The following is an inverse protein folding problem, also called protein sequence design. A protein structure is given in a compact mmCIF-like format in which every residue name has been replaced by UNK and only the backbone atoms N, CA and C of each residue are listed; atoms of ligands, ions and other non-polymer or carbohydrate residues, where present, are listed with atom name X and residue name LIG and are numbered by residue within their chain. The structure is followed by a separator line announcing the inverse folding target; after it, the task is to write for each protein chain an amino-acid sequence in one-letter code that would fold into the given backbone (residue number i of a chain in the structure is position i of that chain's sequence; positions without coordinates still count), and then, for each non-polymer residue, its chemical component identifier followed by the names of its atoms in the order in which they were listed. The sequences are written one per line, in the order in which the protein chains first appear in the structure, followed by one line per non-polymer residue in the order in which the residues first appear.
data_IF_026728214766
#
_entry.id   IF_026728214766
#
_cell.length_a   1.000
_cell.length_b   1.000
_cell.length_c   1.000
_cell.angle_alpha   90.00
_cell.angle_beta   90.00
_cell.angle_gamma   90.00
#
_symmetry.space_group_name_H-M   'P 1'
#
loop_
_entity.id
_entity.type
_entity.pdbx_description
1 polymer ?
#
# COMPACT_ATOMS: atom_id res chain seq x y z
N UNK A 1 -14.92 33.58 -57.52
CA UNK A 1 -14.58 32.39 -57.55
C UNK A 1 -14.94 31.47 -56.65
N UNK A 2 -16.26 30.53 -56.45
CA UNK A 2 -16.24 29.94 -55.13
C UNK A 2 -16.05 28.43 -55.66
N UNK A 3 -15.08 27.47 -54.99
CA UNK A 3 -14.50 26.07 -54.99
C UNK A 3 -15.74 25.84 -54.02
N UNK A 4 -16.77 24.97 -54.59
CA UNK A 4 -17.77 24.11 -54.03
C UNK A 4 -17.02 22.70 -54.07
N UNK A 5 -16.17 22.56 -52.52
CA UNK A 5 -15.44 21.46 -52.31
C UNK A 5 -16.74 19.89 -51.76
N UNK A 6 -16.99 19.32 -52.96
CA UNK A 6 -17.55 18.11 -52.63
C UNK A 6 -17.39 17.18 -51.87
N UNK A 7 -17.07 16.84 -50.67
CA UNK A 7 -16.74 15.74 -49.86
C UNK A 7 -17.12 14.73 -50.66
N UNK A 8 -17.11 13.57 -50.98
CA UNK A 8 -17.50 12.10 -51.15
C UNK A 8 -18.51 11.53 -50.02
N UNK A 9 -19.39 10.72 -50.13
CA UNK A 9 -20.56 9.96 -49.62
C UNK A 9 -19.85 8.97 -48.21
N UNK A 10 -18.62 8.42 -48.75
CA UNK A 10 -17.92 7.47 -47.43
C UNK A 10 -17.45 8.60 -46.66
N UNK A 11 -17.48 10.02 -46.45
CA UNK A 11 -16.20 10.31 -45.45
C UNK A 11 -17.32 10.77 -44.62
N UNK A 12 -18.83 10.90 -45.03
CA UNK A 12 -19.42 11.48 -43.96
C UNK A 12 -20.06 10.04 -42.96
N UNK A 13 -19.68 9.04 -43.40
CA UNK A 13 -20.16 7.99 -42.79
C UNK A 13 -19.53 7.16 -41.49
N UNK A 14 -18.00 8.03 -41.18
CA UNK A 14 -17.07 7.63 -40.54
C UNK A 14 -17.38 8.87 -39.38
N UNK A 15 -18.11 9.14 -39.60
CA UNK A 15 -18.19 10.39 -38.15
C UNK A 15 -19.32 10.29 -36.82
N UNK A 16 -20.26 9.26 -37.44
CA UNK A 16 -21.37 8.81 -37.09
C UNK A 16 -21.44 7.52 -36.68
N UNK A 17 -20.05 7.08 -35.78
CA UNK A 17 -20.17 5.71 -35.18
C UNK A 17 -19.91 6.39 -33.77
N UNK A 18 -21.29 6.00 -32.51
CA UNK A 18 -21.30 6.55 -31.15
C UNK A 18 -19.77 5.56 -31.07
N UNK A 19 -18.42 6.75 -30.09
CA UNK A 19 -17.51 5.98 -29.22
C UNK A 19 -17.91 4.84 -27.94
N UNK A 20 -19.02 4.08 -28.56
CA UNK A 20 -19.46 2.95 -27.58
C UNK A 20 -18.99 1.65 -27.81
N UNK A 21 -18.16 1.23 -27.77
CA UNK A 21 -17.41 -0.08 -27.63
C UNK A 21 -15.66 0.26 -27.53
N UNK A 22 -15.24 1.18 -26.72
CA UNK A 22 -13.99 0.51 -26.05
C UNK A 22 -14.28 -0.54 -25.25
N UNK A 23 -13.80 -2.04 -24.94
CA UNK A 23 -13.51 -2.77 -24.38
C UNK A 23 -13.13 -2.23 -22.70
N UNK A 24 -13.96 -1.59 -21.87
CA UNK A 24 -12.92 -0.89 -20.50
C UNK A 24 -11.93 -1.01 -20.43
N UNK A 25 -11.23 0.05 -20.34
CA UNK A 25 -9.98 0.28 -19.66
C UNK A 25 -10.39 -0.74 -18.61
N UNK A 26 -9.52 -1.72 -18.30
CA UNK A 26 -8.92 -2.46 -17.40
C UNK A 26 -8.13 -1.12 -16.28
N UNK A 27 -8.72 -0.66 -15.65
CA UNK A 27 -8.10 0.48 -15.18
C UNK A 27 -6.87 -0.26 -13.94
N UNK A 28 -5.83 -0.46 -14.10
CA UNK A 28 -5.06 -1.01 -13.10
C UNK A 28 -5.06 -0.76 -11.56
N UNK A 29 -5.95 -0.81 -10.84
CA UNK A 29 -6.25 -0.74 -9.45
C UNK A 29 -4.84 -0.20 -8.55
N UNK A 30 -4.69 1.03 -8.76
CA UNK A 30 -3.55 1.32 -7.99
C UNK A 30 -3.84 0.34 -6.61
N UNK A 31 -2.15 -0.38 -6.36
CA UNK A 31 -1.65 -0.76 -5.15
C UNK A 31 -2.12 0.58 -4.07
N UNK A 32 -2.41 0.29 -2.82
CA UNK A 32 -2.11 1.39 -2.22
C UNK A 32 -0.90 1.22 -1.64
N UNK A 33 0.16 2.21 -1.97
CA UNK A 33 1.32 2.55 -1.51
C UNK A 33 1.24 3.28 -0.47
N UNK A 34 1.58 3.22 0.88
CA UNK A 34 1.40 3.83 2.07
C UNK A 34 2.90 4.05 2.86
N UNK A 35 3.33 5.26 2.64
CA UNK A 35 5.01 5.46 3.20
C UNK A 35 4.42 6.49 4.40
N UNK A 36 4.97 6.23 5.48
CA UNK A 36 5.35 7.66 6.11
C UNK A 36 6.57 7.01 7.02
N UNK A 37 6.90 8.46 7.81
CA UNK A 37 7.64 8.46 8.93
C UNK A 37 7.16 8.77 10.35
N UNK A 38 8.06 8.07 11.76
CA UNK A 38 7.25 8.77 12.66
C UNK A 38 8.27 8.43 13.82
N UNK A 39 8.42 8.88 14.67
CA UNK A 39 9.18 8.90 15.69
C UNK A 39 8.69 7.86 17.03
N UNK A 40 9.06 7.05 17.48
CA UNK A 40 9.03 6.31 18.59
C UNK A 40 9.38 6.51 19.83
N UNK A 41 9.13 6.63 20.69
CA UNK A 41 10.23 6.90 22.18
C UNK A 41 10.32 5.72 22.68
N UNK A 42 11.43 5.76 23.28
CA UNK A 42 11.63 4.87 24.38
C UNK A 42 10.52 4.37 24.94
N UNK A 43 11.01 2.73 25.23
CA UNK A 43 9.93 1.74 25.94
C UNK A 43 8.46 2.11 25.27
N UNK A 44 8.42 2.72 24.12
CA UNK A 44 6.90 2.94 23.39
C UNK A 44 6.60 2.07 22.83
N UNK A 45 5.19 2.07 22.19
CA UNK A 45 4.61 1.23 21.01
C UNK A 45 3.65 1.83 20.48
N UNK A 46 3.96 1.29 19.06
CA UNK A 46 3.03 1.94 18.17
C UNK A 46 1.95 0.90 17.01
N UNK A 47 0.98 1.56 17.04
CA UNK A 47 0.03 0.04 16.63
C UNK A 47 -0.68 0.36 15.27
N UNK A 48 -0.53 0.34 14.08
CA UNK A 48 -0.94 0.20 13.06
C UNK A 48 -2.05 -0.97 12.38
N UNK A 49 -3.00 -0.50 12.17
CA UNK A 49 -4.20 -0.92 11.42
C UNK A 49 -4.20 -0.67 9.92
N UNK A 50 -4.08 -2.41 9.17
CA UNK A 50 -4.70 -1.81 7.43
C UNK A 50 -5.81 -2.80 7.30
N UNK A 51 -6.19 -2.25 6.33
CA UNK A 51 -7.81 -2.60 5.78
C UNK A 51 -7.17 -3.98 4.94
N UNK A 52 -7.89 -5.21 4.67
CA UNK A 52 -7.37 -5.45 3.47
C UNK A 52 -8.50 -6.86 2.65
N UNK A 53 -8.66 -6.69 1.63
CA UNK A 53 -9.46 -7.83 1.42
C UNK A 53 -9.59 -9.38 1.47
N UNK A 54 -10.24 -10.20 1.62
CA UNK A 54 -9.73 -11.55 1.10
C UNK A 54 -8.79 -12.40 -0.05
N UNK A 55 -7.58 -12.94 -0.18
CA UNK A 55 -6.91 -13.07 -1.23
C UNK A 55 -5.87 -12.09 -1.55
N UNK A 56 -5.93 -10.72 -0.73
CA UNK A 56 -5.05 -9.91 -1.14
C UNK A 56 -3.42 -10.32 -0.81
N UNK A 57 -2.63 -9.96 -1.26
CA UNK A 57 -1.32 -9.28 -0.93
C UNK A 57 -0.86 -8.04 -0.21
N UNK A 58 -0.40 -8.15 1.34
CA UNK A 58 0.05 -6.90 2.17
C UNK A 58 1.46 -7.33 2.08
N UNK A 59 2.04 -5.96 1.85
CA UNK A 59 3.82 -5.94 1.66
C UNK A 59 3.75 -4.56 3.03
N UNK A 60 5.11 -5.37 3.80
CA UNK A 60 4.90 -4.25 4.87
C UNK A 60 6.52 -3.90 4.50
N UNK A 61 7.21 -2.54 4.30
CA UNK A 61 8.47 -2.40 4.17
C UNK A 61 9.03 -1.58 5.53
N UNK A 62 9.95 -1.72 6.12
CA UNK A 62 9.69 -1.22 7.54
C UNK A 62 11.61 -0.02 7.43
N UNK A 63 12.29 0.88 8.09
CA UNK A 63 13.16 1.10 7.93
C UNK A 63 13.99 2.37 9.36
N UNK A 64 14.52 1.83 10.47
CA UNK A 64 14.77 2.48 11.48
C UNK A 64 15.82 3.85 10.73
N UNK A 65 15.78 5.17 11.05
CA UNK A 65 16.15 6.01 10.11
C UNK A 65 17.09 6.36 11.78
N UNK A 66 16.58 6.43 12.61
CA UNK A 66 17.19 7.18 13.98
C UNK A 66 17.24 6.87 15.28
N UNK A 67 17.67 6.91 15.96
CA UNK A 67 17.96 6.17 17.67
C UNK A 67 19.19 5.00 17.83
N UNK A 68 19.09 5.61 19.23
CA UNK A 68 20.62 4.86 20.17
C UNK A 68 21.08 3.68 19.78
N UNK A 69 19.85 2.70 19.55
CA UNK A 69 20.19 1.55 19.33
C UNK A 69 19.78 1.17 17.60
N UNK A 70 19.41 2.09 16.70
CA UNK A 70 18.85 2.11 15.32
C UNK A 70 18.15 0.59 15.55
N UNK A 71 17.43 0.19 16.37
CA UNK A 71 16.91 -1.08 16.11
C UNK A 71 15.59 -1.02 16.99
N UNK A 72 14.40 -2.07 16.25
CA UNK A 72 12.72 -2.27 16.82
C UNK A 72 12.64 -3.11 16.90
N UNK A 73 11.71 -3.59 17.56
CA UNK A 73 10.76 -5.16 18.16
C UNK A 73 9.54 -5.06 16.74
N UNK A 74 9.33 -5.62 15.69
CA UNK A 74 8.50 -5.04 15.15
C UNK A 74 7.61 -6.31 15.38
N UNK A 75 5.93 -6.75 14.95
CA UNK A 75 5.08 -7.82 15.52
C UNK A 75 4.37 -7.46 14.36
N UNK A 76 3.78 -8.34 13.12
CA UNK A 76 2.31 -8.89 12.59
C UNK A 76 1.26 -9.92 13.18
N UNK A 77 0.38 -9.51 13.40
CA UNK A 77 -0.35 -10.00 13.68
C UNK A 77 -1.92 -10.00 12.65
N UNK A 78 -2.30 -11.06 12.90
CA UNK A 78 -4.21 -11.06 12.80
C UNK A 78 -4.82 -10.01 13.36
N UNK A 79 -5.96 -9.92 12.92
CA UNK A 79 -7.14 -9.08 13.52
C UNK A 79 -7.62 -10.18 14.58
N UNK A 80 -7.49 -11.54 14.55
CA UNK A 80 -7.59 -12.40 16.01
C UNK A 80 -6.85 -12.38 16.95
N UNK A 81 -5.43 -11.48 16.77
CA UNK A 81 -4.23 -12.07 17.34
C UNK A 81 -3.22 -13.09 17.11
N UNK A 82 -3.27 -13.92 16.25
CA UNK A 82 -2.74 -14.97 15.84
C UNK A 82 -1.43 -13.72 15.36
N UNK A 83 -0.35 -14.07 15.48
CA UNK A 83 1.17 -13.64 15.27
C UNK A 83 1.65 -14.27 13.69
N UNK A 84 1.51 -13.52 12.57
CA UNK A 84 2.11 -13.97 11.64
C UNK A 84 3.62 -13.99 11.08
N UNK A 85 4.14 -12.47 11.65
CA UNK A 85 5.66 -12.41 11.49
C UNK A 85 5.80 -11.47 12.87
N UNK A 86 7.00 -11.91 13.55
CA UNK A 86 7.73 -11.39 14.75
C UNK A 86 8.98 -11.51 14.83
N UNK A 87 9.77 -10.10 14.55
CA UNK A 87 11.25 -9.90 14.94
C UNK A 87 11.35 -9.02 16.18
N UNK A 88 12.70 -9.12 16.92
CA UNK A 88 13.23 -8.79 17.79
C UNK A 88 14.96 -7.65 17.60
N UNK A 89 14.95 -6.48 17.42
CA UNK A 89 15.93 -5.64 16.93
C UNK A 89 16.83 -5.92 16.32
N UNK A 90 15.43 -5.40 15.09
CA UNK A 90 15.92 -5.13 13.79
C UNK A 90 15.79 -3.55 13.24
N UNK A 91 16.52 -3.27 12.29
CA UNK A 91 16.68 -1.52 12.05
C UNK A 91 16.31 -1.92 10.42
N UNK A 92 16.04 -2.73 9.81
CA UNK A 92 14.80 -3.14 8.65
C UNK A 92 14.32 -4.51 8.56
N UNK A 93 13.72 -4.85 7.47
CA UNK A 93 13.05 -5.51 7.08
C UNK A 93 11.47 -5.47 5.95
N UNK A 94 11.60 -6.47 5.20
CA UNK A 94 10.38 -6.59 4.50
C UNK A 94 9.78 -7.66 4.71
N UNK A 95 8.24 -7.56 4.40
CA UNK A 95 7.48 -9.06 4.75
C UNK A 95 6.46 -8.34 3.87
N UNK A 96 5.97 -9.95 2.62
CA UNK A 96 4.71 -10.03 1.84
C UNK A 96 4.03 -11.26 2.87
N UNK A 97 2.62 -10.86 2.92
CA UNK A 97 2.06 -11.55 3.28
C UNK A 97 0.39 -11.50 2.94
N UNK A 98 0.17 -12.81 2.81
CA UNK A 98 -1.19 -13.56 1.78
C UNK A 98 -2.10 -13.52 2.65
N UNK A 99 -3.08 -13.00 2.94
CA UNK A 99 -4.61 -13.11 3.25
C UNK A 99 -5.52 -14.27 3.20
N UNK A 100 -5.03 -15.19 4.21
CA UNK A 100 -5.29 -16.39 3.98
C UNK A 100 -6.81 -16.84 4.72
N UNK A 101 -7.22 -16.02 5.67
CA UNK A 101 -8.81 -15.53 6.40
C UNK A 101 -9.26 -14.98 6.01
N UNK A 102 -10.39 -15.14 6.39
CA UNK A 102 -11.85 -13.95 6.53
C UNK A 102 -11.52 -12.64 7.40
N UNK A 103 -11.28 -11.10 7.18
CA UNK A 103 -11.40 -10.73 8.27
C UNK A 103 -10.63 -9.38 7.92
N UNK A 104 -11.33 -8.04 9.18
CA UNK A 104 -11.62 -7.13 8.40
C UNK A 104 -9.82 -6.66 7.99
N UNK A 105 -8.90 -6.89 8.18
CA UNK A 105 -7.21 -6.29 7.83
C UNK A 105 -5.71 -7.04 8.65
N UNK A 106 -4.97 -6.33 8.71
CA UNK A 106 -3.84 -7.20 9.75
C UNK A 106 -3.40 -5.77 10.31
N UNK A 107 -2.93 -6.36 11.19
CA UNK A 107 -2.19 -5.37 12.44
C UNK A 107 -0.80 -5.54 12.55
N UNK A 108 -0.37 -4.07 12.59
CA UNK A 108 1.05 -4.15 12.76
C UNK A 108 1.71 -3.50 13.83
N UNK A 109 2.66 -4.03 14.70
CA UNK A 109 3.01 -3.13 15.91
C UNK A 109 4.69 -3.42 16.09
N UNK A 110 4.82 -1.96 16.22
CA UNK A 110 6.78 -1.06 16.33
C UNK A 110 7.16 -0.96 17.63
N UNK A 111 7.45 -1.42 18.02
CA UNK A 111 8.25 -1.20 19.81
C UNK A 111 9.67 -0.86 19.60
N UNK A 112 9.87 0.10 20.62
CA UNK A 112 11.03 0.53 20.93
C UNK A 112 11.36 -0.47 21.93
N UNK A 113 12.51 -1.07 22.24
CA UNK A 113 12.82 -1.52 23.49
C UNK A 113 13.88 -0.67 24.34
N UNK A 114 14.29 0.50 23.83
CA UNK A 114 15.43 1.28 24.55
C UNK A 114 14.76 1.80 25.58
N UNK A 115 15.86 2.25 26.81
CA UNK A 115 15.16 2.89 28.13
C UNK A 115 15.63 4.45 28.10
N UNK A 116 16.85 4.97 26.89
CA UNK A 116 17.13 6.16 26.89
C UNK A 116 16.07 6.95 25.46
N UNK A 117 15.44 7.84 26.22
CA UNK A 117 15.09 8.29 24.75
C UNK A 117 15.94 9.14 24.15
N UNK A 118 15.51 9.60 22.78
CA UNK A 118 16.19 10.37 21.66
C UNK A 118 16.42 11.92 22.46
N UNK A 119 17.50 11.79 22.95
CA UNK A 119 18.23 13.58 23.25
C UNK A 119 18.26 14.29 21.83
N UNK A 120 17.28 14.94 21.74
CA UNK A 120 17.38 15.93 20.49
C UNK A 120 18.20 16.78 21.15
#
# INVERSE_FOLDING_TARGET
MGDKIWLPFPVLLLAALPPVLLPGAAGFTPSLDSDFTFTLPAGQKECFYQPMPLKASLEIEYQVLDGAGLDIDFHLASPEGKTLVFEQRKSDGVHTCIRTKNGPGAVVHAYNPSTLGSRV
#
